data_IF_953461002786
#
_entry.id   IF_953461002786
#
_cell.length_a   1.000
_cell.length_b   1.000
_cell.length_c   1.000
_cell.angle_alpha   90.00
_cell.angle_beta   90.00
_cell.angle_gamma   90.00
#
_symmetry.space_group_name_H-M   'P 1'
#
loop_
_entity.id
_entity.type
_entity.pdbx_description
1 polymer ?
#
# COMPACT_ATOMS: atom_id res chain seq x y z
N UNK A 1 -22.71 -12.92 -3.61
CA UNK A 1 -22.59 -12.04 -2.60
C UNK A 1 -21.85 -11.70 -2.01
N UNK A 2 -21.16 -10.53 -2.20
CA UNK A 2 -19.98 -10.06 -1.46
C UNK A 2 -20.05 -10.77 0.01
N UNK A 3 -18.76 -11.03 0.52
CA UNK A 3 -18.55 -11.12 2.05
C UNK A 3 -18.39 -9.45 2.66
N UNK A 4 -18.84 -9.35 3.89
CA UNK A 4 -19.33 -7.77 4.80
C UNK A 4 -17.53 -7.48 4.78
N UNK A 5 -16.18 -8.30 4.73
CA UNK A 5 -14.58 -7.66 4.63
C UNK A 5 -14.97 -7.38 3.45
N UNK A 6 -15.26 -7.98 2.20
CA UNK A 6 -14.99 -7.66 0.81
C UNK A 6 -16.12 -6.06 0.56
N UNK A 7 -17.38 -6.00 1.10
CA UNK A 7 -17.66 -4.65 0.82
C UNK A 7 -17.06 -4.11 1.30
N UNK A 8 -16.72 -3.91 2.35
CA UNK A 8 -15.68 -2.55 3.49
C UNK A 8 -14.59 -2.60 2.38
N UNK A 9 -14.08 -3.30 2.17
CA UNK A 9 -13.22 -2.97 1.17
C UNK A 9 -12.96 -2.29 -0.35
N UNK A 10 -14.32 -2.69 -0.76
CA UNK A 10 -14.41 -1.76 -1.70
C UNK A 10 -14.88 -0.53 -1.09
N UNK A 11 -15.12 -0.21 -0.35
CA UNK A 11 -16.02 0.67 0.70
C UNK A 11 -14.48 1.84 0.65
N UNK A 12 -13.86 1.36 1.30
CA UNK A 12 -12.72 2.04 1.37
C UNK A 12 -11.46 2.50 0.29
N UNK A 13 -11.59 1.50 -1.03
CA UNK A 13 -11.31 1.76 -1.78
C UNK A 13 -11.89 3.30 -2.66
N UNK A 14 -12.94 3.04 -2.71
CA UNK A 14 -14.05 4.28 -3.09
C UNK A 14 -13.84 5.44 -2.20
N UNK A 15 -13.50 5.39 -0.97
CA UNK A 15 -13.25 6.75 -0.30
C UNK A 15 -11.80 6.98 -0.71
N UNK A 16 -11.05 6.24 -0.77
CA UNK A 16 -9.30 6.50 -1.13
C UNK A 16 -9.06 7.38 -2.49
N UNK A 17 -10.22 6.77 -3.69
CA UNK A 17 -10.24 7.06 -5.27
C UNK A 17 -10.68 8.87 -4.61
N UNK A 18 -11.72 8.84 -4.35
CA UNK A 18 -12.22 10.33 -4.12
C UNK A 18 -11.66 11.07 -3.30
N UNK A 19 -10.43 10.80 -2.26
CA UNK A 19 -9.34 11.77 -1.69
C UNK A 19 -8.68 11.70 -3.23
N UNK A 20 -8.07 11.21 -3.47
CA UNK A 20 -6.91 11.60 -4.45
C UNK A 20 -7.55 12.11 -5.58
N UNK A 21 -8.34 11.85 -6.28
CA UNK A 21 -9.09 13.13 -7.39
C UNK A 21 -9.32 14.71 -6.56
N UNK A 22 -9.81 14.49 -5.58
CA UNK A 22 -10.19 15.85 -5.12
C UNK A 22 -8.91 16.51 -4.20
N UNK A 23 -8.21 15.90 -4.00
CA UNK A 23 -6.80 16.75 -3.17
C UNK A 23 -5.84 16.43 -4.21
N UNK A 24 -5.65 15.92 -4.86
CA UNK A 24 -4.44 15.70 -5.90
C UNK A 24 -3.38 16.29 -5.41
N UNK A 25 -2.52 15.61 -4.11
CA UNK A 25 -1.21 15.81 -3.88
C UNK A 25 0.12 16.17 -4.92
N UNK A 26 0.84 17.09 -4.79
CA UNK A 26 1.82 16.90 -5.72
C UNK A 26 2.63 16.29 -5.15
N UNK A 27 3.27 15.01 -5.89
CA UNK A 27 4.33 14.35 -5.63
C UNK A 27 5.85 14.69 -6.50
N UNK A 28 6.93 14.60 -5.57
CA UNK A 28 8.15 15.59 -6.11
C UNK A 28 8.20 13.95 -7.00
N UNK A 29 8.94 14.27 -8.38
CA UNK A 29 9.36 13.82 -9.60
C UNK A 29 10.61 12.71 -8.93
N UNK A 30 11.79 13.15 -8.70
CA UNK A 30 12.97 12.19 -8.18
C UNK A 30 12.27 10.74 -7.10
N UNK A 31 11.12 11.40 -6.29
CA UNK A 31 10.39 10.12 -5.13
C UNK A 31 9.61 9.40 -6.14
N UNK A 32 9.21 10.15 -7.15
CA UNK A 32 7.95 8.87 -8.09
C UNK A 32 9.18 8.25 -8.79
N UNK A 33 10.22 8.63 -9.86
CA UNK A 33 11.05 8.20 -10.25
C UNK A 33 11.83 6.81 -9.61
N UNK A 34 12.11 7.43 -8.32
CA UNK A 34 13.15 6.25 -7.66
C UNK A 34 11.66 5.05 -6.98
N UNK A 35 10.82 5.25 -6.78
CA UNK A 35 9.65 4.23 -6.06
C UNK A 35 9.26 3.66 -7.34
N UNK A 36 9.40 4.04 -8.80
CA UNK A 36 8.77 3.38 -9.65
C UNK A 36 9.80 2.59 -10.12
N UNK A 37 11.52 2.76 -10.21
CA UNK A 37 12.31 1.80 -10.46
C UNK A 37 12.19 0.69 -9.11
N UNK A 38 11.82 0.56 -8.04
CA UNK A 38 11.60 -0.38 -7.25
C UNK A 38 10.78 -0.75 -7.47
N UNK A 39 9.70 -0.55 -7.91
CA UNK A 39 8.39 -1.21 -7.99
C UNK A 39 8.61 -2.13 -9.29
N UNK A 40 9.36 -1.41 -10.44
CA UNK A 40 9.22 -2.36 -11.63
C UNK A 40 10.65 -3.49 -11.14
N UNK A 41 11.58 -3.48 -10.52
CA UNK A 41 12.41 -4.35 -9.75
C UNK A 41 11.77 -5.94 -9.45
N UNK A 42 11.08 -5.35 -8.09
CA UNK A 42 9.59 -6.08 -7.67
C UNK A 42 8.97 -6.70 -8.32
N UNK A 43 8.83 -6.01 -9.62
CA UNK A 43 8.14 -6.90 -10.80
C UNK A 43 8.16 -7.70 -11.47
N UNK A 44 9.50 -7.30 -11.71
CA UNK A 44 10.73 -8.62 -12.40
C UNK A 44 10.66 -9.72 -11.59
N UNK A 45 10.87 -9.21 -10.28
CA UNK A 45 11.46 -11.17 -9.21
C UNK A 45 10.26 -11.44 -9.38
N UNK A 46 8.63 -10.86 -8.78
CA UNK A 46 7.59 -11.55 -9.22
C UNK A 46 7.79 -12.32 -10.76
N UNK A 47 7.72 -12.04 -11.58
CA UNK A 47 7.39 -12.88 -12.82
C UNK A 47 8.65 -13.71 -13.03
N UNK A 48 9.75 -13.46 -12.29
CA UNK A 48 10.80 -14.85 -12.28
C UNK A 48 10.38 -15.65 -11.04
N UNK A 49 9.45 -15.83 -10.13
CA UNK A 49 9.28 -16.55 -9.34
C UNK A 49 8.23 -17.30 -10.08
N UNK A 50 7.65 -17.19 -11.15
CA UNK A 50 6.69 -18.00 -11.99
C UNK A 50 7.28 -18.62 -13.21
N UNK A 51 8.92 -18.53 -13.45
CA UNK A 51 9.48 -18.55 -14.68
C UNK A 51 9.06 -17.69 -15.97
N UNK A 52 8.56 -16.73 -15.35
CA UNK A 52 8.34 -15.77 -16.68
C UNK A 52 9.56 -14.63 -16.83
N UNK A 53 9.60 -14.40 -18.06
CA UNK A 53 10.45 -13.12 -18.83
C UNK A 53 9.84 -11.83 -18.79
N UNK A 54 10.42 -11.07 -18.66
CA UNK A 54 9.69 -9.67 -18.97
C UNK A 54 9.17 -8.90 -20.64
N UNK A 55 9.83 -10.36 -21.24
CA UNK A 55 9.56 -9.99 -22.73
C UNK A 55 8.16 -10.79 -22.73
N UNK A 56 8.24 -12.24 -22.52
CA UNK A 56 7.26 -13.24 -22.68
C UNK A 56 5.93 -12.45 -21.75
N UNK A 57 5.99 -11.57 -20.87
CA UNK A 57 4.96 -10.97 -20.16
C UNK A 57 4.31 -9.87 -21.46
N UNK A 58 5.48 -9.12 -21.63
CA UNK A 58 4.56 -7.72 -22.56
C UNK A 58 4.35 -8.58 -24.07
N UNK A 59 4.71 -9.56 -24.52
CA UNK A 59 3.82 -10.33 -25.84
C UNK A 59 2.75 -11.14 -25.26
N UNK A 60 2.39 -11.81 -23.98
CA UNK A 60 1.16 -12.13 -23.82
C UNK A 60 -0.13 -10.75 -23.71
N UNK A 61 0.67 -9.52 -23.03
CA UNK A 61 -0.38 -8.11 -23.17
C UNK A 61 -0.37 -7.62 -24.26
N UNK A 62 0.49 -8.09 -24.90
CA UNK A 62 0.37 -7.21 -26.71
C UNK A 62 0.87 -5.82 -25.39
N UNK A 63 1.77 -5.48 -25.00
CA UNK A 63 2.25 -4.12 -24.96
C UNK A 63 3.76 -3.59 -24.94
N UNK A 64 4.38 -2.55 -25.03
CA UNK A 64 5.36 -2.18 -24.71
C UNK A 64 5.98 -2.10 -23.55
N UNK A 65 7.80 -1.82 -23.13
CA UNK A 65 8.19 -1.78 -21.93
C UNK A 65 7.38 -0.12 -21.79
N UNK A 66 7.54 0.58 -22.68
CA UNK A 66 7.02 1.93 -21.93
C UNK A 66 5.73 2.25 -21.93
N UNK A 67 4.90 1.08 -21.63
CA UNK A 67 3.13 1.22 -21.57
C UNK A 67 3.58 0.54 -20.34
N UNK A 68 4.22 -1.03 -20.15
CA UNK A 68 4.76 -1.06 -18.93
C UNK A 68 4.81 -0.46 -18.25
N UNK A 69 6.43 0.25 -18.28
CA UNK A 69 6.59 1.46 -17.14
C UNK A 69 5.89 2.50 -16.63
N UNK A 70 5.15 3.03 -18.03
CA UNK A 70 3.32 4.36 -17.55
C UNK A 70 2.75 3.48 -16.70
N UNK A 71 2.20 2.16 -16.74
CA UNK A 71 1.10 1.53 -15.96
C UNK A 71 1.92 1.22 -14.20
N UNK A 72 3.12 0.91 -14.14
CA UNK A 72 3.67 1.19 -12.67
C UNK A 72 3.65 2.40 -12.39
N UNK A 73 4.48 3.31 -12.90
CA UNK A 73 4.45 4.68 -12.58
C UNK A 73 3.21 5.76 -12.15
N UNK A 74 1.79 5.24 -12.87
CA UNK A 74 0.93 5.30 -12.54
C UNK A 74 -0.19 4.93 -10.70
N UNK A 75 0.58 3.30 -10.66
CA UNK A 75 0.33 2.54 -9.71
C UNK A 75 0.99 3.46 -8.31
N UNK A 76 2.47 3.49 -9.02
CA UNK A 76 3.18 4.39 -7.64
C UNK A 76 2.51 5.95 -7.58
N UNK A 77 2.28 6.28 -7.99
CA UNK A 77 2.31 8.09 -8.25
C UNK A 77 0.30 8.03 -7.26
N UNK A 78 -0.40 6.71 -8.01
CA UNK A 78 -1.97 6.80 -6.85
C UNK A 78 -1.44 6.25 -5.41
N UNK A 79 0.03 5.38 -5.43
CA UNK A 79 -0.21 4.97 -4.08
C UNK A 79 0.31 6.10 -3.17
N UNK A 80 1.40 6.75 -3.74
CA UNK A 80 2.18 7.80 -2.93
C UNK A 80 1.00 8.84 -2.50
N UNK A 81 0.29 9.28 -3.32
CA UNK A 81 -0.72 10.32 -3.02
C UNK A 81 -1.53 9.74 -2.17
N UNK A 82 -1.83 8.31 -2.19
CA UNK A 82 -2.85 7.89 -0.53
C UNK A 82 -2.19 8.06 0.35
N UNK A 83 -0.52 7.74 0.14
CA UNK A 83 0.10 7.46 1.79
C UNK A 83 -0.25 8.99 2.31
N UNK A 84 0.57 9.90 1.23
CA UNK A 84 0.79 11.58 1.55
C UNK A 84 -0.53 11.97 2.31
N UNK A 85 -1.58 11.67 1.54
CA UNK A 85 -3.39 12.24 2.04
C UNK A 85 -3.23 11.67 3.64
N UNK A 86 -3.03 10.45 3.54
CA UNK A 86 -3.74 9.55 4.95
C UNK A 86 -2.43 9.99 6.30
N UNK A 87 -1.30 10.20 5.51
CA UNK A 87 -0.32 10.34 6.75
C UNK A 87 -0.18 12.31 7.45
N UNK A 88 -1.03 12.77 6.02
CA UNK A 88 -1.27 14.58 6.85
C UNK A 88 -2.97 14.57 7.80
N UNK A 89 -4.18 13.30 7.28
CA UNK A 89 -5.01 13.12 8.00
C UNK A 89 -5.00 12.58 9.38
N UNK A 90 -3.83 11.40 9.27
CA UNK A 90 -3.73 11.05 11.03
C UNK A 90 -3.17 11.95 11.33
N UNK A 91 -1.78 12.88 10.80
CA UNK A 91 -0.97 14.22 12.19
C UNK A 91 -1.97 15.15 12.06
N UNK A 92 -3.39 15.62 11.36
CA UNK A 92 -4.30 16.29 11.64
C UNK A 92 -5.06 16.10 12.65
N UNK A 93 -5.55 15.05 13.03
CA UNK A 93 -6.05 14.29 14.17
C UNK A 93 -5.71 13.75 15.47
N UNK A 94 -4.22 13.58 15.14
CA UNK A 94 -3.28 13.20 15.95
C UNK A 94 -3.27 11.73 16.14
N UNK A 95 -3.58 10.95 15.64
CA UNK A 95 -3.53 10.03 15.58
C UNK A 95 -2.34 8.98 15.51
N UNK A 96 -2.34 8.06 16.84
CA UNK A 96 -0.78 7.37 16.87
C UNK A 96 -1.46 5.69 17.29
N UNK A 97 -0.82 4.95 16.70
CA UNK A 97 -0.83 3.38 17.08
C UNK A 97 -0.20 3.56 18.57
N UNK A 98 -1.11 2.73 19.66
CA UNK A 98 -0.83 2.83 20.96
C UNK A 98 -0.03 1.45 21.35
N UNK A 99 0.07 0.76 22.18
CA UNK A 99 0.58 -0.05 22.40
C UNK A 99 -0.49 -1.19 22.38
N UNK A 100 -1.26 -1.04 23.45
CA UNK A 100 -2.84 -1.87 23.21
C UNK A 100 -2.97 -2.30 21.65
N UNK A 101 -3.33 -1.09 20.86
CA UNK A 101 -3.98 -1.64 19.58
C UNK A 101 -2.68 -2.53 18.97
N UNK A 102 -1.56 -2.07 18.98
CA UNK A 102 -0.11 -2.78 18.78
C UNK A 102 -0.27 -4.54 19.14
N UNK A 103 -0.27 -4.20 20.03
CA UNK A 103 -0.38 -5.93 21.19
C UNK A 103 -1.64 -6.81 20.81
N UNK A 104 -2.65 -5.99 20.50
CA UNK A 104 -4.38 -6.13 19.68
C UNK A 104 -3.80 -7.34 18.37
N UNK A 105 -3.46 -6.37 17.89
CA UNK A 105 -3.23 -6.69 16.20
C UNK A 105 -1.81 -8.00 15.79
N UNK A 106 -1.33 -7.16 17.08
CA UNK A 106 -0.05 -8.57 16.45
C UNK A 106 -0.69 -9.85 17.16
N UNK A 107 -1.14 -10.09 17.98
CA UNK A 107 -2.48 -11.33 18.52
C UNK A 107 -3.32 -11.33 17.62
N UNK A 108 -4.13 -11.27 16.49
CA UNK A 108 -4.66 -11.55 14.95
C UNK A 108 -3.65 -12.03 14.10
N UNK A 109 -2.40 -12.24 14.31
CA UNK A 109 -1.36 -12.90 13.33
C UNK A 109 -1.50 -14.28 13.80
N UNK A 110 -2.18 -15.14 13.21
CA UNK A 110 -2.15 -16.72 12.97
C UNK A 110 -0.72 -17.45 13.55
N UNK A 111 -0.28 -16.85 12.55
CA UNK A 111 1.66 -17.26 11.97
C UNK A 111 2.49 -16.98 12.95
N UNK A 112 2.46 -17.99 14.29
CA UNK A 112 3.52 -17.70 15.45
C UNK A 112 5.27 -17.12 14.99
N UNK A 113 5.65 -17.90 14.24
CA UNK A 113 6.93 -17.30 13.30
C UNK A 113 6.79 -15.72 12.53
N UNK A 114 6.06 -15.40 11.99
CA UNK A 114 5.72 -14.40 11.31
C UNK A 114 5.41 -13.51 12.33
N UNK A 115 4.05 -13.49 13.57
CA UNK A 115 4.45 -12.71 14.56
C UNK A 115 5.57 -12.50 15.28
N UNK A 116 6.25 -12.80 15.42
CA UNK A 116 7.45 -13.18 16.68
C UNK A 116 8.94 -12.52 15.60
N UNK A 117 8.55 -12.94 14.26
CA UNK A 117 9.48 -11.92 13.41
C UNK A 117 9.53 -10.50 13.32
N UNK A 118 7.98 -9.89 13.43
CA UNK A 118 7.33 -8.48 13.55
C UNK A 118 7.85 -8.08 14.64
N UNK A 119 7.25 -8.57 15.84
CA UNK A 119 7.96 -8.48 17.07
C UNK A 119 8.96 -7.84 17.24
N UNK A 120 10.05 -9.03 17.38
CA UNK A 120 11.72 -8.82 17.44
C UNK A 120 12.91 -7.92 16.54
N UNK A 121 11.96 -7.50 15.26
CA UNK A 121 12.48 -6.79 14.17
C UNK A 121 11.89 -5.59 14.26
N UNK A 122 12.83 -4.27 14.66
CA UNK A 122 12.51 -2.87 14.62
C UNK A 122 12.30 -2.35 13.58
N UNK A 123 12.49 -3.00 11.99
CA UNK A 123 12.13 -2.49 11.14
C UNK A 123 10.91 -3.31 10.27
N UNK A 124 10.59 -4.07 10.71
CA UNK A 124 8.94 -4.62 10.41
C UNK A 124 7.93 -4.59 11.89
N UNK A 125 8.70 -3.99 12.71
CA UNK A 125 7.90 -3.45 13.68
C UNK A 125 7.36 -1.80 13.16
N UNK A 126 8.17 -1.20 12.66
CA UNK A 126 8.04 0.16 12.38
C UNK A 126 6.77 -0.22 10.79
N UNK A 127 7.24 -0.35 10.23
CA UNK A 127 6.37 -0.98 8.84
C UNK A 127 5.08 -1.48 9.32
N UNK A 128 4.64 -2.29 10.20
CA UNK A 128 3.84 -3.13 10.72
C UNK A 128 2.87 -1.73 11.56
N UNK A 129 3.62 -1.18 12.54
CA UNK A 129 2.47 0.48 13.20
C UNK A 129 2.27 0.92 12.09
N UNK A 130 3.15 1.45 10.90
CA UNK A 130 2.76 2.48 9.79
C UNK A 130 1.57 1.55 9.16
N UNK A 131 1.34 0.48 8.70
CA UNK A 131 0.21 -0.28 7.98
C UNK A 131 -1.45 -0.12 9.38
N UNK A 132 -0.84 -0.08 10.51
CA UNK A 132 -1.79 0.02 11.51
C UNK A 132 -2.32 1.17 11.49
N UNK A 133 -1.71 2.66 11.24
CA UNK A 133 -2.01 4.10 11.29
C UNK A 133 -2.60 4.12 10.37
N UNK A 134 -2.29 3.45 9.25
CA UNK A 134 -3.15 4.03 7.99
C UNK A 134 -4.29 3.31 8.30
N UNK A 135 -4.66 1.89 8.77
CA UNK A 135 -6.48 1.29 8.63
C UNK A 135 -6.57 1.98 9.76
N UNK A 136 -6.23 2.72 10.52
CA UNK A 136 -6.94 3.43 11.72
C UNK A 136 -8.10 4.56 11.00
N UNK A 137 -6.70 5.51 10.44
CA UNK A 137 -6.55 6.34 9.61
C UNK A 137 -8.07 6.31 9.08
N UNK A 138 -8.23 5.62 7.62
CA UNK A 138 -9.23 5.30 7.01
C UNK A 138 -10.28 4.72 7.81
N UNK A 139 -10.21 4.03 8.92
CA UNK A 139 -11.42 3.72 9.80
C UNK A 139 -12.19 4.97 10.32
N UNK A 140 -11.45 6.10 10.40
CA UNK A 140 -12.23 7.14 10.92
C UNK A 140 -12.62 8.19 10.09
N UNK A 141 -12.04 7.90 8.71
CA UNK A 141 -13.14 8.85 7.36
C UNK A 141 -14.36 7.86 7.17
N UNK A 142 -14.38 6.54 7.82
CA UNK A 142 -16.04 5.80 7.11
C UNK A 142 -16.72 6.50 8.58
N UNK A 143 -16.47 6.67 9.46
CA UNK A 143 -17.05 7.44 10.97
C UNK A 143 -17.66 8.76 10.59
N UNK A 144 -16.98 9.47 10.09
CA UNK A 144 -17.77 10.86 9.41
C UNK A 144 -18.17 10.88 8.32
#
# INVERSE_FOLDING_TARGET
KLSPDQEQEIYYQHILRELVVNIRPSIAELLLRRETQAEFENFKEQLASYNISVEKYLEQRQIDLEQLGNEIAGTVLNRLQIDFILAAIAKERQLKVDDQALKKALAEIKDDKLRDQIANHEQYLTSFKAQLLRRQTIETLVKD
#
